data_IF_806893415059
#
_entry.id   IF_806893415059
#
_cell.length_a   1.000
_cell.length_b   1.000
_cell.length_c   1.000
_cell.angle_alpha   90.00
_cell.angle_beta   90.00
_cell.angle_gamma   90.00
#
_symmetry.space_group_name_H-M   'P 1'
#
loop_
_entity.id
_entity.type
_entity.pdbx_description
1 polymer ?
#
# COMPACT_ATOMS: atom_id res chain seq x y z
N UNK A 1 -14.59 -34.98 -2.06
CA UNK A 1 -13.83 -34.27 -1.67
C UNK A 1 -12.65 -34.42 -1.83
N UNK A 2 -11.12 -33.62 -2.38
CA UNK A 2 -9.98 -33.86 -2.22
C UNK A 2 -9.30 -33.90 -0.78
N UNK A 3 -8.61 -34.75 -0.06
CA UNK A 3 -7.66 -34.32 1.41
C UNK A 3 -7.77 -33.35 1.62
N UNK A 4 -7.87 -32.40 2.92
CA UNK A 4 -7.17 -31.58 3.31
C UNK A 4 -5.62 -31.95 3.59
N UNK A 5 -4.83 -31.56 2.92
CA UNK A 5 -3.28 -31.75 3.28
C UNK A 5 -3.08 -30.93 4.54
N UNK A 6 -2.29 -31.46 5.66
CA UNK A 6 -1.58 -30.60 6.78
C UNK A 6 -0.63 -29.65 6.42
N UNK A 7 -1.12 -28.47 5.82
CA UNK A 7 -0.11 -27.89 5.01
C UNK A 7 0.35 -26.76 6.22
N UNK A 8 1.87 -26.39 6.41
CA UNK A 8 2.40 -25.78 7.32
C UNK A 8 2.07 -24.19 6.75
N UNK A 9 0.83 -23.49 7.11
CA UNK A 9 -0.22 -22.24 6.86
C UNK A 9 0.87 -20.94 7.32
N UNK A 10 1.74 -21.47 8.27
CA UNK A 10 2.13 -20.37 8.97
C UNK A 10 3.66 -19.82 8.29
N UNK A 11 4.04 -20.87 7.65
CA UNK A 11 5.58 -20.75 6.93
C UNK A 11 5.31 -20.31 5.46
N UNK A 12 3.76 -20.56 4.86
CA UNK A 12 3.06 -20.12 3.36
C UNK A 12 3.20 -18.65 3.70
N UNK A 13 2.38 -18.29 4.44
CA UNK A 13 2.18 -16.88 4.92
C UNK A 13 3.26 -16.19 5.38
N UNK A 14 4.14 -16.48 5.70
CA UNK A 14 5.78 -15.51 6.13
C UNK A 14 6.24 -15.49 4.88
N UNK A 15 6.35 -16.84 3.71
CA UNK A 15 7.11 -16.62 2.55
C UNK A 15 6.26 -15.94 1.75
N UNK A 16 4.96 -15.57 1.43
CA UNK A 16 4.08 -14.33 1.00
C UNK A 16 4.57 -13.08 1.39
N UNK A 17 4.39 -12.92 3.01
CA UNK A 17 4.65 -11.66 2.82
C UNK A 17 6.29 -11.29 2.28
N UNK A 18 7.33 -11.84 2.68
CA UNK A 18 8.33 -11.67 2.02
C UNK A 18 8.52 -11.91 0.40
N UNK A 19 7.83 -12.39 0.02
CA UNK A 19 7.32 -11.96 -1.60
C UNK A 19 7.13 -10.87 -2.11
N UNK A 20 5.73 -9.93 -1.13
CA UNK A 20 5.21 -9.21 -1.48
C UNK A 20 6.26 -7.64 -1.25
N UNK A 21 6.85 -8.25 -0.07
CA UNK A 21 8.17 -7.21 -0.31
C UNK A 21 9.29 -6.55 -0.68
N UNK A 22 9.85 -8.13 -1.46
CA UNK A 22 10.58 -8.03 -2.40
C UNK A 22 9.98 -7.10 -3.70
N UNK A 23 8.78 -7.72 -3.85
CA UNK A 23 8.06 -7.52 -5.60
C UNK A 23 8.28 -5.35 -4.73
N UNK A 24 7.44 -5.19 -3.77
CA UNK A 24 7.44 -3.68 -3.75
C UNK A 24 8.66 -2.76 -3.61
N UNK A 25 9.86 -3.40 -3.23
CA UNK A 25 10.88 -2.85 -2.87
C UNK A 25 11.37 -2.85 -4.47
N UNK A 26 11.60 -3.69 -5.07
CA UNK A 26 12.23 -4.07 -6.50
C UNK A 26 11.45 -2.53 -7.30
N UNK A 27 10.07 -2.34 -6.94
CA UNK A 27 9.51 -1.86 -7.81
C UNK A 27 9.53 -0.05 -7.77
N UNK A 28 10.00 0.12 -6.37
CA UNK A 28 10.57 1.25 -5.82
C UNK A 28 11.73 1.51 -6.38
N UNK A 29 12.31 0.95 -6.77
CA UNK A 29 13.75 0.82 -7.52
C UNK A 29 13.92 0.81 -8.98
N UNK A 30 12.56 0.37 -9.74
CA UNK A 30 12.22 1.01 -10.58
C UNK A 30 11.63 2.18 -10.79
N UNK A 31 10.98 2.71 -10.15
CA UNK A 31 10.49 4.36 -10.19
C UNK A 31 11.64 5.02 -9.75
N UNK A 32 12.71 4.59 -8.97
CA UNK A 32 14.11 5.28 -8.94
C UNK A 32 14.98 5.54 -10.31
N UNK A 33 14.90 4.18 -10.63
CA UNK A 33 15.79 4.49 -11.79
C UNK A 33 15.09 5.19 -13.44
N UNK A 34 13.77 5.36 -13.39
CA UNK A 34 13.34 5.25 -14.57
C UNK A 34 13.07 6.47 -14.20
N UNK A 35 13.26 7.59 -15.43
CA UNK A 35 13.15 8.86 -15.11
C UNK A 35 11.57 9.29 -15.72
N UNK A 36 11.09 8.37 -16.45
CA UNK A 36 9.92 8.62 -16.84
C UNK A 36 8.88 8.41 -16.02
N UNK A 37 9.37 7.58 -15.02
CA UNK A 37 8.56 7.74 -13.74
C UNK A 37 9.10 8.84 -12.65
N UNK A 38 10.10 8.73 -12.21
CA UNK A 38 11.02 9.56 -10.82
C UNK A 38 10.53 11.05 -11.41
N UNK A 39 10.86 11.42 -12.32
CA UNK A 39 11.28 12.79 -12.62
C UNK A 39 9.59 13.73 -12.49
N UNK A 40 8.50 12.75 -13.09
CA UNK A 40 7.00 13.61 -12.47
C UNK A 40 7.02 13.50 -11.19
N UNK A 41 7.30 12.50 -10.35
CA UNK A 41 6.84 12.19 -9.28
C UNK A 41 7.59 13.84 -8.42
N UNK A 42 9.30 13.95 -8.96
CA UNK A 42 9.77 14.81 -8.12
C UNK A 42 9.04 15.93 -8.54
N UNK A 43 8.23 16.50 -9.77
CA UNK A 43 7.76 17.89 -9.94
C UNK A 43 6.23 17.66 -9.38
N UNK A 44 5.65 16.56 -9.09
CA UNK A 44 4.43 16.87 -8.25
C UNK A 44 4.87 16.76 -6.70
N UNK A 45 5.75 16.12 -6.19
CA UNK A 45 6.08 16.53 -4.85
C UNK A 45 6.52 17.88 -4.90
N UNK A 46 7.29 18.57 -5.74
CA UNK A 46 7.69 20.04 -5.68
C UNK A 46 6.59 20.88 -5.68
N UNK A 47 5.66 20.83 -6.04
CA UNK A 47 4.32 21.19 -6.75
C UNK A 47 3.42 21.49 -5.25
N UNK A 48 3.57 20.26 -4.53
CA UNK A 48 2.82 19.93 -3.19
C UNK A 48 3.68 20.85 -1.83
N UNK A 49 5.03 20.72 -1.86
CA UNK A 49 5.60 21.57 -1.20
C UNK A 49 5.47 23.25 -1.23
N UNK A 50 5.33 23.66 -2.20
CA UNK A 50 5.43 24.94 -2.86
C UNK A 50 3.89 24.99 -2.09
N UNK A 51 3.13 24.45 -2.64
CA UNK A 51 1.48 24.84 -1.84
C UNK A 51 1.43 25.07 -0.41
N UNK A 52 1.89 23.51 0.33
CA UNK A 52 2.29 24.03 1.48
C UNK A 52 2.91 25.09 2.16
N UNK A 53 3.60 25.23 1.42
CA UNK A 53 4.37 26.91 1.78
C UNK A 53 3.73 28.34 1.76
N UNK A 54 2.60 28.05 0.85
CA UNK A 54 1.36 28.91 0.53
C UNK A 54 0.16 28.41 1.82
N UNK A 55 -0.20 27.88 2.36
CA UNK A 55 -0.83 27.60 3.51
C UNK A 55 -0.53 27.58 4.63
N UNK A 56 -2.12 27.46 5.87
CA UNK A 56 -1.53 28.36 6.98
C UNK A 56 -0.86 27.50 7.80
N UNK A 57 0.53 28.08 8.04
CA UNK A 57 1.69 27.67 8.64
C UNK A 57 1.51 27.09 9.87
N UNK A 58 0.63 26.80 10.91
CA UNK A 58 0.13 26.38 12.31
C UNK A 58 -0.25 25.01 11.98
N UNK A 59 -0.99 24.97 10.53
CA UNK A 59 -1.43 23.72 10.39
C UNK A 59 -0.60 22.87 9.33
N UNK A 60 0.53 23.21 9.02
CA UNK A 60 1.34 22.53 7.87
C UNK A 60 2.20 21.98 9.02
N UNK A 61 2.74 22.87 10.08
CA UNK A 61 3.89 22.62 11.12
C UNK A 61 2.80 21.19 12.37
N UNK A 62 1.99 21.86 12.18
CA UNK A 62 0.86 20.60 13.25
C UNK A 62 1.46 19.14 12.27
N UNK A 63 0.81 18.88 10.88
CA UNK A 63 0.76 17.96 10.26
C UNK A 63 2.42 17.37 10.05
N UNK A 64 3.81 18.43 10.19
CA UNK A 64 4.91 17.62 10.68
C UNK A 64 4.93 17.41 11.44
N UNK A 65 4.36 17.61 13.00
CA UNK A 65 4.60 16.64 14.10
C UNK A 65 3.76 15.61 14.00
N UNK A 66 2.86 15.33 13.48
CA UNK A 66 1.84 13.83 13.37
C UNK A 66 2.87 13.32 12.53
N UNK A 67 3.41 13.62 11.26
CA UNK A 67 4.49 12.70 10.53
C UNK A 67 5.53 12.67 10.59
N UNK A 68 6.07 12.92 12.32
CA UNK A 68 7.54 13.18 12.31
C UNK A 68 8.71 12.11 12.31
N UNK A 69 8.34 10.87 12.13
CA UNK A 69 8.54 9.52 11.66
C UNK A 69 8.50 9.24 10.41
N UNK A 70 8.42 10.28 9.51
CA UNK A 70 8.51 10.25 7.90
C UNK A 70 9.94 10.10 7.82
N UNK A 71 10.04 9.40 6.96
CA UNK A 71 11.63 8.77 6.13
C UNK A 71 12.73 10.42 6.01
N UNK A 72 11.94 11.00 5.32
CA UNK A 72 12.48 12.56 4.15
C UNK A 72 12.98 13.27 5.69
N UNK A 73 12.27 13.19 6.78
CA UNK A 73 13.00 14.13 7.91
C UNK A 73 14.35 13.76 8.27
N UNK A 74 15.11 12.33 8.62
CA UNK A 74 15.72 11.92 8.53
C UNK A 74 16.83 11.93 7.87
N UNK A 75 16.26 12.22 6.67
CA UNK A 75 17.69 12.37 5.30
C UNK A 75 17.31 13.67 5.17
N UNK A 76 16.91 14.52 4.98
CA UNK A 76 16.31 16.06 4.75
C UNK A 76 16.33 17.58 5.94
N UNK A 77 15.72 16.69 6.72
CA UNK A 77 15.49 17.34 8.06
C UNK A 77 14.74 18.47 8.10
N UNK A 78 14.45 19.66 6.75
CA UNK A 78 13.52 20.83 7.01
C UNK A 78 12.73 20.44 5.79
N UNK A 79 11.87 21.49 5.37
CA UNK A 79 10.70 21.52 4.58
C UNK A 79 11.34 22.28 3.42
N UNK A 80 12.09 23.12 3.68
CA UNK A 80 12.67 24.31 3.23
C UNK A 80 14.23 23.36 2.60
N UNK A 81 14.83 22.75 3.30
CA UNK A 81 15.87 22.24 2.30
C UNK A 81 15.12 20.90 1.43
N UNK A 82 14.01 20.02 1.95
CA UNK A 82 13.54 19.32 0.81
C UNK A 82 13.20 20.38 -0.71
N UNK A 83 12.37 21.13 -0.44
CA UNK A 83 11.92 21.95 -1.57
C UNK A 83 13.08 22.54 -1.82
N UNK A 84 14.74 22.50 -2.12
CA UNK A 84 15.90 23.05 -2.56
C UNK A 84 16.74 22.67 -3.10
N UNK A 85 16.25 20.80 -2.76
CA UNK A 85 17.09 19.58 -3.11
C UNK A 85 15.95 18.30 -3.98
N UNK A 86 15.03 19.15 -4.48
CA UNK A 86 13.52 18.32 -4.98
C UNK A 86 14.01 17.26 -6.21
N UNK A 87 14.89 17.71 -7.02
CA UNK A 87 15.38 17.08 -7.92
C UNK A 87 16.37 16.08 -7.64
N UNK A 88 16.73 15.97 -6.32
CA UNK A 88 17.29 14.63 -6.06
C UNK A 88 15.99 13.80 -5.38
N UNK A 89 15.50 13.98 -5.21
CA UNK A 89 14.33 13.39 -4.44
C UNK A 89 13.96 11.55 -5.00
N UNK A 90 13.89 10.49 -3.78
CA UNK A 90 13.56 8.99 -4.10
C UNK A 90 12.16 9.11 -4.09
N UNK A 91 12.00 7.76 -4.73
CA UNK A 91 10.11 7.55 -4.99
C UNK A 91 9.67 7.39 -3.78
N UNK A 92 10.60 6.81 -2.12
CA UNK A 92 10.09 6.77 -0.89
C UNK A 92 9.94 8.17 -0.47
N UNK A 93 11.26 9.30 -0.90
CA UNK A 93 10.98 10.32 -0.26
C UNK A 93 9.64 11.42 -1.00
N UNK A 94 9.61 11.19 -2.44
CA UNK A 94 8.49 11.33 -2.57
C UNK A 94 6.89 11.17 -2.27
N UNK A 95 6.46 10.22 -1.86
CA UNK A 95 5.82 9.11 -1.21
C UNK A 95 5.20 9.70 0.43
N UNK A 96 6.56 10.17 1.06
CA UNK A 96 6.63 10.89 2.29
C UNK A 96 5.74 12.37 2.51
N UNK A 97 6.75 12.97 1.06
CA UNK A 97 5.31 14.13 0.70
C UNK A 97 4.34 14.27 0.43
N UNK A 98 3.95 13.29 -0.47
CA UNK A 98 2.62 12.93 -0.37
C UNK A 98 1.25 12.71 1.09
N UNK A 99 2.31 11.81 1.73
CA UNK A 99 1.36 11.69 3.10
C UNK A 99 1.56 12.60 3.49
N UNK A 100 2.61 13.35 3.84
CA UNK A 100 2.19 14.61 4.74
C UNK A 100 1.59 15.76 4.39
N UNK A 101 1.31 15.89 2.75
CA UNK A 101 0.45 16.69 2.08
C UNK A 101 -1.25 16.33 2.33
N UNK A 102 -1.05 14.81 2.50
CA UNK A 102 -2.49 14.49 2.75
C UNK A 102 -3.05 14.98 4.24
N UNK A 103 -1.98 14.95 5.13
CA UNK A 103 -2.42 15.05 6.58
C UNK A 103 -2.59 16.70 6.38
N UNK A 104 -1.77 17.08 5.95
CA UNK A 104 -2.57 18.26 6.20
C UNK A 104 -3.39 19.09 5.06
N UNK A 105 -4.02 18.78 4.28
CA UNK A 105 -5.32 18.93 3.43
C UNK A 105 -6.06 18.55 4.93
N UNK A 106 -6.37 17.03 5.60
CA UNK A 106 -7.53 16.75 6.57
C UNK A 106 -7.47 17.92 7.51
N UNK A 107 -6.37 18.33 8.21
CA UNK A 107 -6.09 19.32 9.35
C UNK A 107 -6.76 20.76 8.53
N UNK A 108 -6.32 21.32 7.08
CA UNK A 108 -6.90 21.96 6.80
C UNK A 108 -8.59 22.10 6.49
N UNK A 109 -9.19 21.09 6.48
CA UNK A 109 -10.30 20.29 6.55
C UNK A 109 -10.89 20.73 7.36
N UNK A 110 -10.57 19.99 8.95
CA UNK A 110 -10.83 20.03 10.15
C UNK A 110 -10.57 21.99 10.66
N UNK A 111 -9.97 22.96 10.29
CA UNK A 111 -9.88 23.90 10.67
C UNK A 111 -11.07 25.11 9.86
N UNK A 112 -11.60 24.61 8.70
CA UNK A 112 -12.99 25.19 8.03
C UNK A 112 -12.12 26.41 6.86
N UNK A 113 -12.87 26.70 6.05
CA UNK A 113 -13.02 27.51 5.07
C UNK A 113 -12.65 27.09 3.69
N UNK A 114 -11.34 27.08 3.15
CA UNK A 114 -11.10 26.52 1.37
C UNK A 114 -10.61 25.19 1.52
N UNK A 115 -10.15 24.88 3.51
CA UNK A 115 -9.44 23.72 3.02
C UNK A 115 -10.78 22.35 3.01
N UNK A 116 -11.71 22.86 3.43
CA UNK A 116 -12.87 22.05 3.51
C UNK A 116 -13.49 20.94 2.36
N UNK A 117 -13.45 22.10 1.51
CA UNK A 117 -14.12 21.61 -0.10
C UNK A 117 -12.54 20.82 -0.27
N UNK A 118 -11.42 20.90 -0.02
CA UNK A 118 -10.04 20.08 -0.39
C UNK A 118 -9.84 18.71 -0.03
N UNK A 119 -10.13 18.81 1.78
CA UNK A 119 -10.63 17.28 2.68
C UNK A 119 -11.99 16.73 1.97
N UNK A 120 -12.73 17.26 1.64
CA UNK A 120 -14.32 16.36 0.69
C UNK A 120 -14.09 15.87 -0.40
N UNK A 121 -12.98 16.58 -1.28
CA UNK A 121 -12.55 15.86 -2.43
C UNK A 121 -12.11 14.78 -2.10
N UNK A 122 -10.88 15.14 -0.97
CA UNK A 122 -9.99 13.74 -0.97
C UNK A 122 -10.25 12.49 -0.21
N UNK A 123 -11.42 12.86 0.29
CA UNK A 123 -12.41 11.57 1.21
C UNK A 123 -13.62 11.07 -0.11
N UNK A 124 -13.52 11.41 -1.36
CA UNK A 124 -14.09 10.64 -2.58
C UNK A 124 -13.42 9.88 -2.66
N UNK A 125 -11.93 9.25 -2.44
CA UNK A 125 -11.01 8.39 -2.70
C UNK A 125 -11.49 7.47 -2.12
N UNK A 126 -11.30 7.78 -0.81
CA UNK A 126 -12.24 6.48 0.34
C UNK A 126 -13.18 5.92 0.03
N UNK A 127 -12.89 4.94 -0.17
CA UNK A 127 -14.46 3.90 -0.50
C UNK A 127 -15.29 4.39 0.18
N UNK A 128 -16.82 4.50 0.42
CA UNK A 128 -17.66 4.79 1.20
C UNK A 128 -17.84 3.51 2.22
N UNK A 129 -17.83 3.96 3.84
CA UNK A 129 -18.20 3.11 5.16
C UNK A 129 -18.43 1.95 4.72
N UNK A 130 -18.01 0.50 4.86
CA UNK A 130 -18.94 -0.21 4.95
C UNK A 130 -19.71 -0.59 6.27
N UNK A 131 -21.08 -1.49 5.58
CA UNK A 131 -21.91 -1.79 6.74
C UNK A 131 -21.35 -3.00 7.53
N UNK A 132 -21.33 -3.19 8.79
CA UNK A 132 -21.13 -4.29 9.97
C UNK A 132 -22.15 -5.04 9.57
N UNK A 133 -22.38 -6.12 10.48
CA UNK A 133 -23.53 -7.64 10.78
C UNK A 133 -24.64 -6.71 10.94
N UNK A 134 -24.77 -5.59 11.22
CA UNK A 134 -25.74 -4.94 12.12
C UNK A 134 -26.24 -3.53 11.43
N UNK A 135 -26.04 -3.79 10.09
CA UNK A 135 -26.11 -2.14 9.35
C UNK A 135 -25.41 -0.61 9.78
N UNK A 136 -24.37 -1.37 10.64
CA UNK A 136 -23.99 0.58 11.11
C UNK A 136 -22.82 0.75 10.47
N UNK A 137 -22.69 1.83 10.19
CA UNK A 137 -21.16 2.14 9.20
C UNK A 137 -19.95 2.13 9.72
N UNK A 138 -19.11 1.14 9.28
CA UNK A 138 -17.73 0.66 9.78
C UNK A 138 -17.35 2.18 9.41
N UNK A 139 -16.29 2.90 10.27
CA UNK A 139 -16.05 3.84 9.86
C UNK A 139 -14.11 4.10 9.58
N UNK A 140 -13.80 3.92 8.55
CA UNK A 140 -12.81 3.71 8.10
C UNK A 140 -11.68 4.33 8.62
N UNK A 141 -10.26 3.38 9.24
CA UNK A 141 -9.55 3.75 10.06
C UNK A 141 -9.92 4.61 11.94
N UNK A 142 -11.24 4.89 11.47
CA UNK A 142 -11.20 5.03 13.47
C UNK A 142 -11.79 3.90 14.29
N UNK A 143 -11.90 3.22 13.55
CA UNK A 143 -12.53 1.33 14.04
C UNK A 143 -11.00 0.98 14.18
N UNK A 144 -10.24 1.63 14.21
CA UNK A 144 -8.59 0.90 14.26
C UNK A 144 -8.50 0.33 16.00
N UNK A 145 -9.33 -0.67 16.35
CA UNK A 145 -8.50 -1.35 17.18
C UNK A 145 -7.57 -2.01 17.11
N UNK A 146 -6.34 -1.69 17.53
CA UNK A 146 -4.89 -2.38 16.98
C UNK A 146 -4.86 -2.50 18.78
N UNK A 147 -4.80 -3.82 19.03
CA UNK A 147 -4.10 -4.34 20.40
C UNK A 147 -2.88 -4.45 19.96
N UNK A 148 -1.87 -3.23 20.85
CA UNK A 148 -0.69 -2.92 20.71
C UNK A 148 0.08 -4.19 21.31
N UNK A 149 0.21 -5.51 21.21
CA UNK A 149 1.38 -6.21 21.82
C UNK A 149 2.97 -5.79 21.01
N UNK A 150 3.26 -5.40 22.22
CA UNK A 150 5.17 -4.93 22.20
C UNK A 150 5.67 -6.23 21.80
N UNK A 151 5.38 -7.17 20.87
CA UNK A 151 6.75 -7.94 20.48
C UNK A 151 7.62 -7.45 19.47
N UNK A 152 8.55 -6.90 19.91
CA UNK A 152 9.37 -6.37 18.37
C UNK A 152 9.91 -8.01 17.11
N UNK A 153 9.75 -8.42 16.40
CA UNK A 153 9.85 -9.50 15.54
C UNK A 153 10.86 -9.64 15.67
N UNK A 154 11.67 -10.55 15.90
CA UNK A 154 13.08 -10.98 15.48
C UNK A 154 13.24 -10.77 14.02
N UNK A 155 13.97 -10.24 13.36
CA UNK A 155 14.37 -9.82 12.47
C UNK A 155 14.89 -11.32 11.64
N UNK A 156 14.52 -11.56 10.82
CA UNK A 156 15.67 -12.84 10.59
C UNK A 156 16.84 -12.13 9.61
N UNK A 157 17.54 -12.86 9.41
CA UNK A 157 19.04 -12.54 8.65
C UNK A 157 18.89 -12.33 7.36
N UNK A 158 18.03 -13.18 7.18
CA UNK A 158 17.89 -12.75 5.33
C UNK A 158 16.88 -11.12 5.32
N UNK A 159 16.20 -10.59 6.09
CA UNK A 159 16.16 -9.27 6.14
C UNK A 159 17.50 -8.48 6.56
N UNK A 160 18.26 -8.39 6.71
CA UNK A 160 19.22 -7.68 6.45
C UNK A 160 19.79 -7.09 5.34
N UNK A 161 19.66 -8.23 4.63
CA UNK A 161 20.11 -7.72 3.09
C UNK A 161 19.43 -6.72 2.12
N UNK A 162 18.22 -7.08 2.42
CA UNK A 162 16.71 -6.18 2.03
C UNK A 162 16.48 -5.39 2.85
N UNK A 163 17.18 -4.28 3.96
CA UNK A 163 17.40 -3.60 5.09
C UNK A 163 18.12 -2.82 3.89
N UNK A 164 19.22 -3.13 3.99
CA UNK A 164 20.46 -2.13 3.42
C UNK A 164 19.67 -2.03 1.39
N UNK A 165 19.32 -2.63 0.80
CA UNK A 165 18.56 -2.26 -0.23
C UNK A 165 17.70 -1.65 -0.15
N UNK A 166 16.50 -1.65 0.83
CA UNK A 166 14.99 -0.52 1.00
C UNK A 166 15.67 0.59 1.09
N UNK A 167 17.18 0.58 2.58
CA UNK A 167 17.93 2.10 2.63
C UNK A 167 17.77 2.99 1.72
N UNK A 168 19.05 2.14 0.31
CA UNK A 168 19.27 2.96 -0.14
C UNK A 168 18.22 3.78 -1.67
N UNK A 169 17.17 3.09 -0.92
CA UNK A 169 15.74 3.72 -2.25
C UNK A 169 14.94 4.27 -1.34
N UNK A 170 15.10 4.92 -0.03
CA UNK A 170 14.63 5.81 1.10
C UNK A 170 13.70 5.21 1.51
N UNK A 171 13.65 3.64 1.39
CA UNK A 171 12.17 2.81 2.51
C UNK A 171 13.02 2.95 4.03
N UNK A 172 12.54 3.12 5.22
CA UNK A 172 12.60 2.99 6.47
C UNK A 172 11.45 1.90 7.10
N UNK A 173 12.08 0.60 7.27
CA UNK A 173 11.34 -0.16 8.00
C UNK A 173 11.15 0.53 9.53
N UNK A 174 11.82 0.81 10.12
CA UNK A 174 11.16 1.63 11.63
C UNK A 174 9.79 2.62 11.52
N UNK A 175 9.03 2.70 10.24
CA UNK A 175 7.87 2.91 10.00
C UNK A 175 6.88 2.38 10.19
N UNK A 176 7.78 0.74 9.92
CA UNK A 176 6.55 -0.33 10.16
C UNK A 176 5.58 -0.26 11.45
N UNK A 177 6.28 -0.15 12.45
CA UNK A 177 5.87 0.43 13.94
C UNK A 177 3.79 0.86 13.66
N UNK A 178 3.56 1.61 12.96
CA UNK A 178 2.12 2.13 12.43
C UNK A 178 1.30 0.82 11.39
N UNK A 179 1.48 0.07 10.84
CA UNK A 179 1.40 -0.45 10.23
C UNK A 179 0.82 -1.87 10.03
N UNK A 180 1.88 -2.79 10.42
CA UNK A 180 1.63 -4.23 10.16
C UNK A 180 2.96 -4.82 11.44
N UNK A 181 2.30 -4.49 12.67
CA UNK A 181 2.56 -5.57 13.40
C UNK A 181 2.16 -7.25 13.84
N UNK A 182 2.82 -8.06 13.92
CA UNK A 182 3.01 -9.13 14.70
C UNK A 182 2.08 -9.26 16.26
N UNK A 183 0.86 -8.89 16.27
CA UNK A 183 0.45 -8.38 17.41
C UNK A 183 -1.11 -7.59 16.89
N UNK A 184 -0.81 -6.60 16.11
CA UNK A 184 -2.29 -5.87 15.86
C UNK A 184 -2.81 -6.56 15.18
N UNK A 185 -3.95 -7.22 15.81
CA UNK A 185 -5.12 -8.32 15.08
C UNK A 185 -6.15 -7.30 14.96
N UNK A 186 -6.38 -7.42 13.22
CA UNK A 186 -7.51 -6.24 12.68
C UNK A 186 -8.91 -7.09 13.39
N UNK A 187 -9.92 -6.69 13.72
CA UNK A 187 -11.46 -7.55 14.22
C UNK A 187 -11.43 -8.53 13.49
N UNK A 188 -11.76 -9.29 14.27
CA UNK A 188 -12.44 -10.95 13.69
C UNK A 188 -13.38 -10.66 12.23
N UNK A 189 -13.82 -9.25 12.58
CA UNK A 189 -15.68 -9.10 11.30
C UNK A 189 -14.63 -8.37 10.39
N UNK A 190 -13.65 -7.78 10.12
CA UNK A 190 -13.55 -7.24 9.06
C UNK A 190 -13.18 -8.29 7.82
N UNK A 191 -13.61 -7.73 6.87
CA UNK A 191 -13.38 -8.56 5.11
C UNK A 191 -12.42 -8.83 4.94
N UNK A 192 -11.55 -7.74 5.22
CA UNK A 192 -9.99 -8.05 4.58
C UNK A 192 -9.38 -8.72 5.33
N UNK A 193 -9.65 -8.74 7.21
CA UNK A 193 -8.73 -10.21 7.62
C UNK A 193 -9.76 -11.46 7.15
N UNK A 194 -11.04 -11.56 6.66
CA UNK A 194 -11.26 -12.90 6.34
C UNK A 194 -10.67 -13.59 5.20
N UNK A 195 -10.69 -12.74 4.14
CA UNK A 195 -9.93 -12.73 2.81
C UNK A 195 -8.14 -12.87 3.13
N UNK A 196 -7.75 -12.17 4.25
CA UNK A 196 -6.49 -12.21 4.55
C UNK A 196 -6.02 -14.20 5.07
N UNK A 197 -7.06 -14.26 6.00
CA UNK A 197 -7.17 -16.03 5.99
C UNK A 197 -7.43 -16.77 5.48
N UNK A 198 -8.17 -16.41 4.53
CA UNK A 198 -8.78 -17.08 3.45
C UNK A 198 -7.64 -17.56 2.74
N UNK A 199 -6.86 -16.84 1.96
CA UNK A 199 -5.58 -16.83 0.94
C UNK A 199 -4.64 -17.09 1.94
N UNK A 200 -4.10 -16.82 3.13
CA UNK A 200 -2.96 -17.41 4.03
C UNK A 200 -2.07 -15.96 3.81
N UNK A 201 -2.65 -14.68 3.76
CA UNK A 201 -1.71 -13.25 3.61
C UNK A 201 -1.70 -12.85 5.10
N UNK A 202 -0.64 -11.93 5.21
CA UNK A 202 0.00 -11.50 6.46
C UNK A 202 -1.51 -10.73 7.31
N UNK A 203 -1.23 -10.29 8.52
CA UNK A 203 -2.32 -10.04 9.26
C UNK A 203 -1.68 -7.99 9.08
N UNK A 204 -2.77 -7.27 8.48
CA UNK A 204 -2.65 -6.08 8.93
C UNK A 204 -3.28 -5.37 7.76
N UNK A 205 -4.22 -5.07 6.83
CA UNK A 205 -4.84 -3.80 7.51
C UNK A 205 -6.42 -3.94 7.21
N UNK A 206 -7.04 -3.04 6.99
CA UNK A 206 -8.27 -2.98 6.68
C UNK A 206 -8.02 -1.76 5.41
N UNK A 207 -9.06 -1.40 4.81
CA UNK A 207 -8.80 -0.36 3.64
C UNK A 207 -7.51 0.61 4.00
N UNK A 208 -6.66 0.92 2.65
CA UNK A 208 -5.81 2.00 2.98
C UNK A 208 -5.65 3.19 2.91
N UNK A 209 -6.31 4.27 3.69
CA UNK A 209 -6.56 5.33 3.85
C UNK A 209 -5.84 6.41 3.12
N UNK A 210 -4.59 5.73 2.89
CA UNK A 210 -2.89 6.34 2.64
C UNK A 210 -3.06 5.90 1.12
N UNK A 211 -3.27 4.83 0.85
CA UNK A 211 -3.41 4.90 -0.64
C UNK A 211 -4.53 5.95 -1.29
N UNK A 212 -5.71 5.63 -0.36
CA UNK A 212 -6.48 6.99 -0.96
C UNK A 212 -6.02 8.40 -1.23
N UNK A 213 -5.28 8.34 -0.07
CA UNK A 213 -4.60 9.60 -0.01
C UNK A 213 -3.73 9.92 -0.99
N UNK A 214 -2.96 8.77 -1.53
CA UNK A 214 -1.86 8.80 -2.95
C UNK A 214 -2.81 8.57 -4.43
N UNK A 215 -3.77 8.43 -4.28
CA UNK A 215 -4.86 8.26 -4.99
C UNK A 215 -5.12 9.90 -6.18
N UNK A 216 -5.78 10.43 -5.09
CA UNK A 216 -6.05 11.78 -4.93
C UNK A 216 -4.99 12.33 -5.23
N UNK A 217 -3.85 12.56 -4.48
CA UNK A 217 -2.57 13.44 -4.78
C UNK A 217 -2.10 13.25 -6.33
N UNK A 218 -2.10 12.51 -6.91
CA UNK A 218 -1.39 11.80 -8.29
C UNK A 218 -2.10 12.79 -9.11
N UNK A 219 -3.64 12.32 -9.14
CA UNK A 219 -4.50 12.73 -10.10
C UNK A 219 -4.47 14.62 -10.12
N UNK A 220 -4.45 14.83 -8.87
CA UNK A 220 -4.80 16.05 -8.56
C UNK A 220 -2.90 17.22 -9.59
N UNK A 221 -2.29 16.38 -8.74
CA UNK A 221 -0.76 17.25 -8.92
C UNK A 221 -0.65 16.65 -10.43
N UNK A 222 -0.36 15.73 -11.10
CA UNK A 222 0.00 15.61 -12.75
C UNK A 222 -0.77 16.99 -13.59
N UNK A 223 -2.24 17.13 -13.42
CA UNK A 223 -2.78 18.11 -14.23
C UNK A 223 -2.24 19.41 -13.75
N UNK A 224 -1.88 19.77 -12.43
CA UNK A 224 -1.15 20.88 -11.82
C UNK A 224 0.39 21.46 -12.35
N UNK A 225 0.94 20.19 -12.62
CA UNK A 225 2.22 20.35 -13.49
C UNK A 225 2.38 19.70 -14.98
N UNK A 226 1.36 20.32 -15.54
CA UNK A 226 1.45 20.13 -16.97
C UNK A 226 1.87 18.53 -16.92
N UNK A 227 1.79 17.06 -16.64
CA UNK A 227 1.99 16.33 -16.63
C UNK A 227 0.37 14.97 -16.97
N UNK A 228 0.96 14.60 -18.02
CA UNK A 228 -0.47 13.73 -18.49
C UNK A 228 -0.70 12.35 -17.58
N UNK A 229 -1.87 12.27 -16.96
CA UNK A 229 -1.79 11.13 -16.29
C UNK A 229 -1.64 9.80 -16.90
N UNK A 230 -0.75 9.44 -16.19
CA UNK A 230 -0.98 7.91 -16.66
C UNK A 230 -1.04 6.99 -15.14
N UNK A 231 -2.07 6.03 -14.81
CA UNK A 231 -2.06 5.28 -14.00
C UNK A 231 -0.86 4.66 -13.37
N UNK A 232 -0.25 4.00 -14.41
CA UNK A 232 1.12 3.85 -13.59
C UNK A 232 2.40 4.43 -12.51
N UNK A 233 1.87 5.94 -12.44
CA UNK A 233 2.13 6.57 -10.87
C UNK A 233 1.57 5.93 -9.89
N UNK A 234 0.24 5.72 -10.09
CA UNK A 234 -0.73 5.16 -8.47
C UNK A 234 0.23 3.97 -8.27
N UNK A 235 1.34 3.26 -8.66
CA UNK A 235 1.51 2.03 -8.49
C UNK A 235 2.99 2.32 -7.39
N UNK A 236 3.06 3.69 -7.34
CA UNK A 236 4.17 4.36 -6.36
C UNK A 236 3.37 4.04 -4.91
N UNK A 237 2.04 4.10 -4.89
CA UNK A 237 1.67 4.11 -3.54
C UNK A 237 1.57 2.16 -2.75
N UNK A 238 1.72 1.33 -3.50
CA UNK A 238 2.00 0.22 -3.75
C UNK A 238 3.31 -0.23 -3.27
N UNK A 239 3.98 0.38 -4.12
CA UNK A 239 5.47 0.06 -4.41
C UNK A 239 6.14 0.60 -2.45
N UNK A 240 6.00 1.82 -2.32
CA UNK A 240 6.46 2.35 -1.01
C UNK A 240 5.70 2.00 0.08
N UNK A 241 4.45 1.92 -0.16
CA UNK A 241 3.48 1.29 1.40
C UNK A 241 3.82 -0.24 2.17
N UNK A 242 4.27 -1.21 0.60
CA UNK A 242 4.26 -2.19 1.26
C UNK A 242 5.83 -2.43 1.68
N UNK A 243 6.66 -1.54 0.97
CA UNK A 243 8.40 -1.89 0.90
C UNK A 243 8.16 -1.29 2.84
N UNK A 244 7.65 -0.27 2.86
CA UNK A 244 8.24 0.45 4.33
C UNK A 244 7.26 -0.90 5.33
N UNK A 245 6.42 -1.66 4.79
CA UNK A 245 5.77 -2.26 5.87
C UNK A 245 4.93 -1.88 6.71
N UNK A 246 3.91 -0.63 5.95
CA UNK A 246 3.17 0.38 6.60
C UNK A 246 1.55 -0.43 5.98
N UNK A 247 1.76 -0.94 5.23
CA UNK A 247 0.45 -1.97 4.55
C UNK A 247 0.54 -3.53 3.85
N UNK A 248 -0.13 -4.25 4.05
CA UNK A 248 -0.51 -5.42 3.12
C UNK A 248 -0.44 -4.37 1.58
N UNK A 249 0.00 -6.16 1.28
CA UNK A 249 0.02 -5.66 -0.59
C UNK A 249 -1.73 -5.40 -1.04
N UNK A 250 -2.54 -6.74 -0.36
CA UNK A 250 -3.71 -6.41 -0.59
C UNK A 250 -4.64 -5.67 -0.23
N UNK A 251 -4.03 -4.77 0.81
CA UNK A 251 -5.21 -3.74 1.57
C UNK A 251 -4.30 -2.28 0.58
N UNK A 252 -3.37 -2.50 -0.13
CA UNK A 252 -3.21 -1.06 -1.24
C UNK A 252 -3.98 -1.27 -2.12
N UNK A 253 -3.90 -3.15 -2.74
CA UNK A 253 -4.73 -3.08 -3.89
C UNK A 253 -5.88 -2.99 -4.27
N UNK A 254 -6.75 -3.79 -2.70
CA UNK A 254 -7.74 -3.69 -2.60
C UNK A 254 -8.60 -2.02 -2.85
N UNK A 255 -7.71 -1.16 -1.82
CA UNK A 255 -7.98 0.46 -2.21
C UNK A 255 -7.58 0.83 -3.69
N UNK A 256 -6.57 0.40 -4.12
CA UNK A 256 -6.80 0.48 -5.87
C UNK A 256 -7.65 0.20 -6.84
N UNK A 257 -8.28 -0.74 -6.75
CA UNK A 257 -9.36 -2.00 -7.21
C UNK A 257 -11.19 -1.06 -7.15
N UNK A 258 -11.02 -0.71 -5.95
CA UNK A 258 -12.15 0.22 -5.16
C UNK A 258 -11.97 1.80 -6.29
N UNK A 259 -11.32 1.79 -6.65
CA UNK A 259 -10.75 3.08 -7.09
C UNK A 259 -10.56 2.62 -8.94
N UNK A 260 -10.94 1.89 -9.16
CA UNK A 260 -10.54 1.10 -10.11
C UNK A 260 -9.64 1.49 -11.07
N UNK A 261 -8.44 1.14 -11.07
CA UNK A 261 -7.07 1.60 -10.92
C UNK A 261 -6.61 0.29 -11.42
N UNK A 262 -6.64 -0.68 -10.76
CA UNK A 262 -6.15 -1.72 -10.87
C UNK A 262 -7.44 -2.99 -10.91
N UNK A 263 -7.43 -4.29 -11.06
CA UNK A 263 -8.27 -5.39 -11.08
C UNK A 263 -7.71 -6.64 -10.64
N UNK A 264 -6.55 -6.40 -9.28
CA UNK A 264 -5.61 -7.88 -8.51
C UNK A 264 -6.29 -8.51 -8.42
N UNK A 265 -5.76 -9.81 -8.55
CA UNK A 265 -6.29 -11.14 -7.95
C UNK A 265 -5.68 -11.41 -7.06
N UNK A 266 -5.76 -11.84 -5.70
CA UNK A 266 -4.85 -12.42 -4.94
C UNK A 266 -3.56 -13.19 -5.41
N UNK A 267 -2.61 -13.41 -5.46
CA UNK A 267 -1.42 -14.25 -6.02
C UNK A 267 -0.91 -14.33 -7.60
N UNK A 268 -2.06 -12.90 -8.23
CA UNK A 268 -1.41 -12.60 -9.16
C UNK A 268 -1.22 -11.14 -10.41
N UNK A 269 0.72 -11.08 -9.61
CA UNK A 269 1.10 -9.82 -9.48
C UNK A 269 0.76 -9.10 -10.79
N UNK A 270 0.78 -9.53 -11.96
CA UNK A 270 1.07 -9.12 -13.15
C UNK A 270 -0.58 -7.87 -13.35
N UNK A 271 -1.89 -9.01 -12.37
CA UNK A 271 -3.29 -8.15 -12.32
C UNK A 271 -3.26 -6.94 -11.24
N UNK A 272 -2.24 -6.34 -10.85
CA UNK A 272 -1.49 -5.02 -10.32
C UNK A 272 -1.28 -4.05 -11.01
N UNK A 273 -0.95 -4.57 -12.28
CA UNK A 273 -0.76 -3.90 -13.45
C UNK A 273 -2.04 -2.61 -13.63
N UNK A 274 -1.89 -1.20 -13.56
CA UNK A 274 -3.47 -0.78 -13.66
C UNK A 274 -4.17 -0.86 -15.32
N UNK A 275 -5.54 -1.18 -15.06
CA UNK A 275 -6.43 -1.33 -15.69
C UNK A 275 -6.83 -0.41 -15.97
N UNK A 276 -6.66 0.13 -17.57
CA UNK A 276 -6.91 1.34 -18.04
C UNK A 276 -7.38 0.93 -20.18
N UNK A 277 -7.75 2.23 -20.99
CA UNK A 277 -8.16 2.13 -22.08
C UNK A 277 -6.73 1.94 -23.00
N UNK A 278 -6.67 0.94 -23.45
CA UNK A 278 -5.48 -0.08 -23.80
C UNK A 278 -5.30 1.68 -24.92
N UNK A 279 -5.36 2.40 -25.40
CA UNK A 279 -4.41 3.69 -26.15
C UNK A 279 -3.33 4.37 -25.11
N UNK A 280 -4.25 4.67 -23.98
CA UNK A 280 -2.98 5.09 -22.86
C UNK A 280 -2.07 4.49 -22.40
N UNK A 281 -2.43 3.36 -21.27
CA UNK A 281 -1.55 2.59 -20.49
C UNK A 281 -0.44 1.88 -21.55
N UNK A 282 -1.06 1.65 -22.51
CA UNK A 282 0.06 1.27 -23.15
C UNK A 282 1.46 2.14 -23.90
N UNK A 283 1.60 3.03 -23.53
CA UNK A 283 2.37 4.41 -24.19
C UNK A 283 3.58 4.80 -23.25
N UNK A 284 3.34 4.08 -21.83
CA UNK A 284 4.28 4.78 -20.87
C UNK A 284 6.13 4.16 -21.13
N UNK A 285 6.98 4.53 -21.27
CA UNK A 285 8.04 4.47 -21.38
C UNK A 285 8.52 3.09 -20.39
N UNK A 286 8.35 2.78 -19.27
CA UNK A 286 8.64 2.37 -17.86
C UNK A 286 7.70 1.05 -17.71
N UNK A 287 6.66 0.97 -18.64
CA UNK A 287 5.30 0.03 -18.89
C UNK A 287 6.28 -1.42 -19.08
N UNK A 288 7.26 -2.10 -19.33
CA UNK A 288 7.84 -2.90 -19.86
C UNK A 288 8.52 -3.14 -18.84
N UNK A 289 9.11 -2.05 -17.66
CA UNK A 289 9.93 -2.89 -16.73
C UNK A 289 9.63 -2.95 -15.62
N UNK A 290 7.88 -2.34 -15.49
CA UNK A 290 7.55 -2.82 -14.17
C UNK A 290 6.24 -4.06 -14.75
N UNK A 291 5.99 -4.10 -15.89
CA UNK A 291 5.49 -5.64 -16.12
C UNK A 291 6.45 -6.78 -15.48
N UNK A 292 7.67 -6.38 -15.86
CA UNK A 292 8.18 -7.01 -16.08
C UNK A 292 8.65 -7.69 -14.67
N UNK A 293 8.62 -6.59 -13.65
CA UNK A 293 8.99 -6.82 -12.36
C UNK A 293 7.78 -7.61 -11.47
N UNK A 294 6.41 -7.32 -12.28
CA UNK A 294 5.52 -7.81 -12.06
C UNK A 294 5.26 -9.25 -11.92
N UNK A 295 5.48 -9.49 -13.60
CA UNK A 295 5.53 -11.18 -13.38
C UNK A 295 6.47 -12.34 -13.30
N UNK A 296 7.85 -11.46 -12.94
CA UNK A 296 9.31 -12.42 -12.40
C UNK A 296 8.82 -12.69 -10.60
N UNK A 297 7.77 -12.00 -10.31
CA UNK A 297 7.42 -12.21 -9.04
C UNK A 297 6.34 -12.71 -8.78
N UNK A 298 5.14 -12.87 -9.35
CA UNK A 298 4.34 -13.94 -9.89
C UNK A 298 4.21 -15.39 -10.32
N UNK A 299 5.89 -15.32 -11.16
CA UNK A 299 6.59 -16.51 -11.24
C UNK A 299 7.11 -17.35 -9.90
N UNK A 300 7.56 -16.39 -8.80
CA UNK A 300 8.46 -17.04 -8.02
C UNK A 300 7.98 -17.84 -7.71
N UNK A 301 8.68 -19.16 -6.90
CA UNK A 301 8.49 -20.23 -5.99
C UNK A 301 7.87 -19.63 -4.92
N UNK A 302 8.16 -18.93 -4.45
CA UNK A 302 7.24 -18.44 -2.98
C UNK A 302 5.77 -17.77 -3.19
N UNK A 303 5.21 -17.77 -4.66
CA UNK A 303 4.31 -17.53 -4.94
C UNK A 303 3.13 -18.65 -4.87
N UNK A 304 2.69 -18.98 -4.09
CA UNK A 304 2.25 -20.48 -3.80
C UNK A 304 0.93 -19.97 -3.53
N UNK A 305 -0.68 -20.56 -4.32
CA UNK A 305 -1.75 -20.41 -4.35
C UNK A 305 -2.63 -21.23 -3.53
N UNK A 306 -2.94 -20.22 -2.24
CA UNK A 306 -3.61 -21.67 -1.13
C UNK A 306 -4.90 -21.34 -1.06
N UNK A 307 -5.58 -22.27 -0.01
CA UNK A 307 -6.72 -21.75 0.35
C UNK A 307 -7.22 -22.37 1.94
N UNK A 308 -7.16 -21.64 2.59
CA UNK A 308 -7.43 -21.99 3.92
C UNK A 308 -8.61 -22.27 4.63
N UNK A 309 -8.82 -23.13 5.22
CA UNK A 309 -10.13 -23.59 5.98
C UNK A 309 -9.83 -23.20 7.82
N UNK A 310 -10.69 -22.87 8.34
CA UNK A 310 -10.82 -22.52 9.33
C UNK A 310 -12.19 -23.40 10.08
N UNK A 311 -11.63 -23.08 11.82
CA UNK A 311 -13.15 -23.95 12.47
C UNK A 311 -14.26 -22.78 12.44
N UNK A 312 -15.26 -23.06 11.63
CA UNK A 312 -16.28 -21.91 12.00
C UNK A 312 -16.84 -22.19 13.25
N UNK A 313 -16.91 -22.90 14.55
CA UNK A 313 -17.26 -23.16 15.61
C UNK A 313 -16.90 -22.69 16.51
N UNK A 314 -15.69 -22.40 16.39
CA UNK A 314 -14.69 -21.68 17.66
C UNK A 314 -14.74 -20.46 17.35
N UNK A 315 -15.85 -19.46 17.74
CA UNK A 315 -15.65 -18.13 17.80
C UNK A 315 -14.47 -17.47 18.33
N UNK A 316 -13.66 -16.89 17.55
CA UNK A 316 -12.60 -16.07 17.80
C UNK A 316 -11.27 -16.74 17.80
N UNK A 317 -11.39 -18.07 17.48
CA UNK A 317 -10.18 -19.23 17.64
C UNK A 317 -9.66 -19.47 16.09
N UNK A 318 -8.41 -18.95 15.77
CA UNK A 318 -7.98 -18.96 14.05
C UNK A 318 -7.48 -20.32 14.20
N UNK A 319 -7.99 -21.11 14.77
CA UNK A 319 -7.61 -22.72 14.41
C UNK A 319 -7.97 -23.01 13.33
N UNK A 320 -6.67 -23.38 12.55
CA UNK A 320 -6.35 -23.67 10.81
C UNK A 320 -6.59 -25.15 10.76
N UNK A 321 -7.89 -25.40 10.07
CA UNK A 321 -8.51 -26.93 10.06
C UNK A 321 -7.37 -28.02 8.77
N UNK A 322 -7.00 -27.10 8.08
CA UNK A 322 -5.62 -27.24 7.02
C UNK A 322 -5.99 -26.37 6.26
N UNK A 323 -5.40 -26.61 5.26
CA UNK A 323 -5.30 -25.92 3.67
C UNK A 323 -5.29 -26.70 2.34
N UNK A 324 -5.74 -26.00 1.44
CA UNK A 324 -5.77 -26.68 -0.16
C UNK A 324 -4.62 -25.71 -0.87
N UNK A 325 -3.32 -26.48 -1.26
CA UNK A 325 -2.57 -25.79 -2.19
C UNK A 325 -3.33 -26.35 -3.72
N UNK A 326 -3.20 -25.20 -4.83
CA UNK A 326 -3.20 -25.29 -5.84
C UNK A 326 -2.40 -25.58 -6.82
N UNK A 327 -2.25 -26.76 -7.09
CA UNK A 327 -1.52 -27.13 -8.49
C UNK A 327 -2.05 -26.13 -10.15
N UNK A 328 -1.12 -26.20 -10.46
CA UNK A 328 -0.76 -25.93 -11.94
C UNK A 328 -1.83 -25.89 -12.88
N UNK A 329 -2.57 -26.52 -13.05
CA UNK A 329 -3.78 -27.61 -13.53
C UNK A 329 -5.34 -26.26 -13.00
N UNK A 330 -4.83 -26.03 -11.75
CA UNK A 330 -5.97 -25.26 -10.89
C UNK A 330 -5.91 -23.77 -10.85
N UNK A 331 -4.92 -22.89 -11.31
CA UNK A 331 -4.95 -22.16 -11.03
C UNK A 331 -5.75 -20.74 -11.58
N UNK A 332 -6.11 -20.88 -12.96
CA UNK A 332 -7.01 -20.64 -13.57
C UNK A 332 -8.48 -20.23 -12.51
N UNK A 333 -8.51 -21.61 -11.91
CA UNK A 333 -9.87 -21.73 -10.96
C UNK A 333 -9.95 -20.83 -9.84
N UNK A 334 -8.34 -20.66 -9.18
CA UNK A 334 -8.08 -20.07 -7.87
C UNK A 334 -8.01 -18.64 -8.12
N UNK A 335 -7.72 -18.39 -9.55
CA UNK A 335 -7.79 -16.99 -9.60
C UNK A 335 -9.04 -15.75 -9.84
N UNK A 336 -10.37 -16.70 -10.40
CA UNK A 336 -11.61 -16.68 -10.46
C UNK A 336 -11.96 -16.01 -9.24
N UNK A 337 -11.78 -17.09 -8.25
CA UNK A 337 -11.99 -17.16 -6.65
C UNK A 337 -11.39 -16.21 -6.12
N UNK A 338 -10.01 -15.66 -6.76
CA UNK A 338 -9.38 -14.73 -5.60
C UNK A 338 -9.13 -13.03 -6.81
N UNK A 339 -10.33 -12.64 -6.95
CA UNK A 339 -10.16 -11.65 -7.82
C UNK A 339 -11.20 -10.76 -6.45
N UNK A 340 -10.43 -9.29 -6.47
CA UNK A 340 -10.55 -8.51 -5.61
C UNK A 340 -11.87 -7.16 -5.90
N UNK A 341 -12.49 -7.49 -6.92
CA UNK A 341 -13.70 -6.86 -7.65
C UNK A 341 -13.88 -7.30 -9.01
#
# INVERSE_FOLDING_TARGET
MRELRRIDVQALKNQRFQLEQMLAIELVATFDKEDSLIVPLRKMAKRALDDMNNMQESVVLDACKDENLLYIWQTRGSLTHIGNEWQSLKAGECSDIIRLYGAVVEKLGKAGGGGAQLDTLKKTYRPAPMKDFQGKDMIWDTDRYRVRGKKQVQIPEWQQLWQEKAHVHGIDFKQAGKGVEEGSSILSWSTVRKIDNAFGLPIGADISGTTADSLFFIERFARRCGIEYDPIYQLLALATLVSARHHALLEVALTMTLNKVVTYSIGFYSSLYPAGDINHVYQHPARGKIKGVLNQYEKHDFNKHILVYFDPTKKGSEEILGGYLFDEGEIERFKELAVTG
#
